data_IF_516142797705
#
_entry.id   IF_516142797705
#
_cell.length_a   1.000
_cell.length_b   1.000
_cell.length_c   1.000
_cell.angle_alpha   90.00
_cell.angle_beta   90.00
_cell.angle_gamma   90.00
#
_symmetry.space_group_name_H-M   'P 1'
#
loop_
_entity.id
_entity.type
_entity.pdbx_description
1 polymer ?
#
# COMPACT_ATOMS: atom_id res chain seq x y z
N UNK A 1 23.63 0.62 6.26
CA UNK A 1 22.36 1.95 5.18
C UNK A 1 22.73 1.47 3.64
N UNK A 2 21.53 0.50 3.53
CA UNK A 2 21.19 0.73 1.89
C UNK A 2 20.56 1.97 1.82
N UNK A 3 21.38 2.70 1.10
CA UNK A 3 21.45 4.04 -0.38
C UNK A 3 20.20 3.59 -1.04
N UNK A 4 18.97 3.72 -0.78
CA UNK A 4 18.05 3.93 -1.66
C UNK A 4 18.55 5.09 -3.07
N UNK A 5 19.04 4.79 -3.73
CA UNK A 5 19.07 6.25 -5.14
C UNK A 5 18.02 6.63 -4.71
N UNK A 6 18.25 8.11 -5.22
CA UNK A 6 16.67 8.77 -5.16
C UNK A 6 16.02 8.30 -6.58
N UNK A 7 14.88 7.96 -6.37
CA UNK A 7 14.08 7.52 -7.21
C UNK A 7 14.10 9.00 -8.30
N UNK A 8 14.83 8.41 -9.43
CA UNK A 8 14.59 9.87 -10.67
C UNK A 8 13.05 10.27 -11.02
N UNK A 9 12.71 11.03 -10.59
CA UNK A 9 11.08 11.51 -11.28
C UNK A 9 11.03 10.96 -12.36
N UNK A 10 9.99 10.06 -12.45
CA UNK A 10 9.90 9.34 -14.15
C UNK A 10 9.55 9.95 -14.71
N UNK A 11 9.87 10.31 -15.92
CA UNK A 11 10.14 11.47 -17.29
C UNK A 11 8.81 11.24 -17.56
N UNK A 12 7.94 12.85 -17.27
CA UNK A 12 6.54 13.23 -17.46
C UNK A 12 6.65 12.78 -18.80
N UNK A 13 5.78 11.75 -19.38
CA UNK A 13 5.32 11.72 -20.17
C UNK A 13 4.59 12.94 -21.38
N UNK A 14 4.79 13.05 -22.44
CA UNK A 14 4.53 13.83 -23.67
C UNK A 14 3.31 13.39 -23.64
N UNK A 15 2.37 14.65 -24.60
CA UNK A 15 1.29 14.52 -24.90
C UNK A 15 1.21 13.25 -25.90
N UNK A 16 1.96 12.77 -26.80
CA UNK A 16 1.96 11.56 -27.77
C UNK A 16 2.22 10.50 -27.03
N UNK A 17 2.58 10.38 -26.02
CA UNK A 17 3.10 9.49 -25.16
C UNK A 17 1.68 8.98 -24.23
N UNK A 18 1.11 9.85 -23.82
CA UNK A 18 -0.08 9.91 -22.80
C UNK A 18 -1.48 9.69 -23.58
N UNK A 19 -1.16 9.43 -24.97
CA UNK A 19 -2.10 9.12 -26.09
C UNK A 19 -2.09 7.80 -26.57
N UNK A 20 -0.91 7.67 -26.38
CA UNK A 20 -0.37 6.11 -26.69
C UNK A 20 -0.72 5.25 -25.41
N UNK A 21 -0.55 5.75 -24.57
CA UNK A 21 -0.71 4.86 -23.45
C UNK A 21 -2.59 5.22 -22.91
N UNK A 22 -3.31 6.07 -23.53
CA UNK A 22 -4.96 5.93 -23.34
C UNK A 22 -5.18 5.01 -23.97
N UNK A 23 -4.86 4.56 -25.97
CA UNK A 23 -5.10 3.30 -26.57
C UNK A 23 -4.65 1.92 -26.31
N UNK A 24 -3.51 2.26 -25.65
CA UNK A 24 -2.87 0.86 -24.98
C UNK A 24 -4.07 0.36 -23.61
N UNK A 25 -4.67 1.42 -23.08
CA UNK A 25 -6.10 1.49 -21.53
C UNK A 25 -6.86 0.51 -22.55
N UNK A 26 -7.28 1.20 -23.38
CA UNK A 26 -8.85 0.84 -24.23
C UNK A 26 -8.51 -0.50 -25.00
N UNK A 27 -7.33 -1.04 -25.72
CA UNK A 27 -7.17 -2.22 -25.87
C UNK A 27 -6.72 -3.45 -24.69
N UNK A 28 -7.10 -2.72 -23.70
CA UNK A 28 -6.45 -3.49 -22.73
C UNK A 28 -5.44 -4.53 -22.70
N UNK A 29 -4.46 -3.56 -22.91
CA UNK A 29 -2.81 -4.18 -22.81
C UNK A 29 -1.85 -2.94 -21.60
N UNK A 30 -2.47 -2.79 -20.91
CA UNK A 30 -1.68 -2.07 -19.80
C UNK A 30 -2.45 -2.91 -18.51
N UNK A 31 -1.30 -3.29 -17.70
CA UNK A 31 -1.32 -4.04 -16.25
C UNK A 31 -1.25 -2.84 -15.58
N UNK A 32 -1.88 -2.28 -14.29
CA UNK A 32 -1.79 -1.39 -13.57
C UNK A 32 -1.06 -2.42 -12.03
N UNK A 33 0.68 -1.83 -11.91
CA UNK A 33 1.71 -2.52 -10.63
C UNK A 33 1.11 -1.20 -9.35
N UNK A 34 0.88 -1.93 -8.51
CA UNK A 34 0.01 -0.58 -7.44
C UNK A 34 1.02 -0.98 -6.08
N UNK A 35 1.88 0.00 -5.50
CA UNK A 35 2.76 0.03 -4.22
C UNK A 35 1.75 1.19 -3.69
N UNK A 36 2.91 0.55 -2.07
CA UNK A 36 1.90 1.36 -1.02
C UNK A 36 1.73 2.80 -0.72
N UNK A 37 2.52 3.22 -2.05
CA UNK A 37 2.46 5.10 -2.16
C UNK A 37 0.76 5.57 -2.23
N UNK A 38 0.11 4.52 -3.02
CA UNK A 38 -0.89 5.38 -3.17
C UNK A 38 -2.43 4.74 -1.87
N UNK A 39 -1.64 3.99 -0.83
CA UNK A 39 -2.71 3.78 -0.04
C UNK A 39 -2.37 4.63 1.16
N UNK A 40 -3.10 6.02 0.99
CA UNK A 40 -3.53 6.86 2.32
C UNK A 40 -5.29 6.23 2.93
N UNK A 41 -5.27 6.12 3.90
CA UNK A 41 -5.89 5.78 4.96
C UNK A 41 -6.84 6.80 5.78
N UNK A 42 -7.77 7.28 6.25
CA UNK A 42 -8.38 7.72 6.94
C UNK A 42 -8.37 7.66 8.23
N UNK A 43 -7.39 8.08 9.38
CA UNK A 43 -7.21 7.73 11.06
C UNK A 43 -7.79 9.03 11.88
N UNK A 44 -7.73 8.66 12.89
CA UNK A 44 -8.46 9.87 13.86
C UNK A 44 -7.67 11.08 14.09
N UNK A 45 -6.37 10.84 13.25
CA UNK A 45 -5.20 11.80 13.32
C UNK A 45 -5.20 12.81 11.83
N UNK A 46 -6.27 12.28 11.00
CA UNK A 46 -6.49 12.35 9.41
C UNK A 46 -5.99 11.53 8.45
N UNK A 47 -5.67 11.66 7.39
CA UNK A 47 -5.25 11.05 6.39
C UNK A 47 -3.55 10.81 6.45
N UNK A 48 -3.29 9.44 6.46
CA UNK A 48 -1.91 9.31 6.44
C UNK A 48 -1.38 7.87 5.95
N UNK A 49 -0.25 7.46 5.43
CA UNK A 49 0.20 6.37 4.79
C UNK A 49 -0.27 5.00 5.39
N UNK A 50 -0.81 4.24 4.96
CA UNK A 50 -0.83 2.90 5.62
C UNK A 50 0.11 2.65 6.08
N UNK A 51 1.08 2.40 5.49
CA UNK A 51 2.76 1.95 5.93
C UNK A 51 3.11 2.27 7.38
N UNK A 52 3.19 4.06 7.17
CA UNK A 52 3.53 4.61 7.98
C UNK A 52 2.96 4.55 9.74
N UNK A 53 1.25 4.49 9.27
CA UNK A 53 0.68 4.14 10.60
C UNK A 53 0.89 2.78 11.29
N UNK A 54 1.13 1.69 9.66
CA UNK A 54 1.24 0.77 10.58
C UNK A 54 2.58 0.54 11.63
N UNK A 55 3.83 1.51 11.25
CA UNK A 55 4.98 1.66 11.85
C UNK A 55 4.96 1.85 13.01
N UNK A 56 3.87 2.93 13.25
CA UNK A 56 4.00 3.50 14.55
C UNK A 56 2.85 2.13 15.57
N UNK A 57 1.64 1.38 15.24
CA UNK A 57 0.96 1.08 15.72
C UNK A 57 1.95 -0.72 15.92
N UNK A 58 2.56 -1.15 14.96
CA UNK A 58 3.42 -2.38 15.48
C UNK A 58 4.64 -2.20 16.36
N UNK A 59 5.12 -0.81 16.07
CA UNK A 59 6.35 -0.18 17.22
C UNK A 59 5.60 -0.77 18.56
N UNK A 60 4.24 0.11 19.18
CA UNK A 60 3.46 -0.21 20.08
C UNK A 60 3.39 -1.33 20.52
N UNK A 61 2.96 -2.21 19.59
CA UNK A 61 2.49 -3.99 20.17
C UNK A 61 3.63 -4.23 20.20
N UNK A 62 4.77 -4.24 19.96
CA UNK A 62 6.18 -5.07 19.88
C UNK A 62 7.03 -4.14 20.93
N UNK A 63 6.78 -3.69 22.11
CA UNK A 63 7.65 -2.64 22.95
C UNK A 63 8.54 -2.01 22.45
N UNK A 64 8.83 -1.71 20.80
CA UNK A 64 10.49 -0.67 19.90
C UNK A 64 9.89 0.73 20.62
N UNK A 65 11.31 0.66 20.90
CA UNK A 65 12.05 2.24 21.23
C UNK A 65 11.71 2.76 19.89
N UNK A 66 10.91 3.81 19.61
CA UNK A 66 10.93 4.50 18.03
C UNK A 66 11.97 5.73 18.43
N UNK A 67 12.44 6.08 19.45
CA UNK A 67 13.34 7.24 20.10
C UNK A 67 14.77 6.94 19.42
N UNK A 68 15.02 5.84 19.37
CA UNK A 68 15.98 5.00 18.68
C UNK A 68 16.41 4.66 17.39
N UNK A 69 15.48 4.83 16.14
CA UNK A 69 15.08 4.95 15.05
C UNK A 69 15.16 5.95 14.28
N UNK A 70 15.44 5.65 12.90
CA UNK A 70 15.52 7.07 11.89
C UNK A 70 13.96 7.94 11.85
N UNK A 71 14.02 9.17 11.66
CA UNK A 71 13.14 9.52 10.77
C UNK A 71 13.22 9.99 9.54
N UNK A 72 11.99 9.91 8.53
CA UNK A 72 10.49 9.46 9.18
C UNK A 72 11.02 7.97 9.59
N UNK A 73 9.78 6.95 10.42
CA UNK A 73 10.05 5.65 10.76
C UNK A 73 9.16 5.17 9.64
N UNK A 74 9.93 3.93 9.24
CA UNK A 74 9.18 3.04 8.24
C UNK A 74 9.09 2.10 8.98
N UNK A 75 8.17 1.09 8.33
CA UNK A 75 7.63 -0.11 8.85
C UNK A 75 8.92 -1.02 8.68
N UNK A 76 9.73 -1.26 7.91
CA UNK A 76 11.04 -2.14 7.82
C UNK A 76 12.41 -1.37 9.01
N UNK A 77 11.83 -0.03 9.29
CA UNK A 77 13.13 -0.23 10.37
C UNK A 77 12.54 -0.66 11.44
N UNK A 78 11.05 -0.79 12.26
CA UNK A 78 10.75 -1.32 13.63
C UNK A 78 10.57 -3.06 13.13
N UNK A 79 10.50 -3.65 12.12
CA UNK A 79 10.53 -4.70 11.74
C UNK A 79 12.43 -5.38 12.31
N UNK A 80 13.43 -4.57 11.42
CA UNK A 80 15.01 -4.96 11.57
C UNK A 80 14.92 -4.30 12.81
N UNK A 81 14.74 -3.60 13.42
CA UNK A 81 14.81 -3.00 15.21
C UNK A 81 14.74 -4.32 15.87
N UNK A 82 13.06 -4.88 15.74
CA UNK A 82 12.85 -5.98 16.51
C UNK A 82 13.21 -7.59 16.32
N UNK A 83 14.16 -8.20 15.13
CA UNK A 83 14.53 -8.92 14.60
C UNK A 83 16.31 -8.73 15.23
N UNK A 84 16.51 -7.85 15.38
CA UNK A 84 18.31 -7.45 15.92
C UNK A 84 17.91 -7.90 17.55
N UNK A 85 16.90 -7.04 18.11
CA UNK A 85 16.63 -7.37 19.79
C UNK A 85 16.60 -8.88 19.73
N UNK A 86 16.55 -10.15 19.18
CA UNK A 86 16.18 -11.13 19.12
C UNK A 86 14.65 -11.36 19.48
N UNK A 87 13.74 -10.82 19.14
CA UNK A 87 12.69 -10.78 18.30
C UNK A 87 12.51 -12.34 17.10
N UNK A 88 11.09 -12.71 17.01
CA UNK A 88 11.22 -13.34 15.72
C UNK A 88 9.79 -12.85 14.85
N UNK A 89 10.42 -13.57 13.62
CA UNK A 89 9.63 -13.01 12.63
C UNK A 89 8.17 -13.40 12.76
N UNK A 90 7.70 -14.32 12.92
CA UNK A 90 6.78 -14.64 12.98
C UNK A 90 5.69 -14.05 13.89
N UNK A 91 6.63 -13.25 14.93
CA UNK A 91 5.67 -12.24 15.72
C UNK A 91 5.28 -10.87 15.15
N UNK A 92 6.02 -10.76 14.12
CA UNK A 92 5.76 -9.49 13.42
C UNK A 92 4.72 -9.83 12.31
N UNK A 93 4.77 -10.34 12.00
CA UNK A 93 3.41 -11.27 10.50
C UNK A 93 2.06 -11.12 11.67
N UNK A 94 1.86 -12.03 12.81
CA UNK A 94 0.70 -12.26 13.78
C UNK A 94 0.53 -10.46 14.05
N UNK A 95 0.94 -9.92 14.56
CA UNK A 95 1.02 -8.48 14.90
C UNK A 95 0.49 -7.48 13.75
N UNK A 96 1.00 -7.48 12.85
CA UNK A 96 0.96 -6.90 11.79
C UNK A 96 -0.55 -7.48 11.37
N UNK A 97 -1.14 -8.75 11.67
CA UNK A 97 -2.16 -9.33 11.06
C UNK A 97 -3.11 -8.80 12.22
N UNK A 98 -3.09 -9.05 13.42
CA UNK A 98 -3.78 -8.83 14.19
C UNK A 98 -4.55 -6.79 14.04
N UNK A 99 -3.86 -5.84 13.66
CA UNK A 99 -3.78 -5.20 13.97
C UNK A 99 -4.54 -4.56 12.47
N UNK A 100 -4.38 -5.40 11.26
CA UNK A 100 -4.99 -5.38 9.94
C UNK A 100 -6.56 -5.94 10.43
N UNK A 101 -7.21 -6.47 11.07
CA UNK A 101 -8.05 -6.81 11.69
C UNK A 101 -8.78 -6.63 12.78
N UNK A 102 -8.12 -5.72 13.50
CA UNK A 102 -8.91 -4.57 14.25
C UNK A 102 -9.04 -3.04 13.58
N UNK A 103 -9.03 -3.06 12.72
CA UNK A 103 -9.13 -1.69 11.68
C UNK A 103 -9.74 -1.95 10.65
N UNK A 104 -11.24 -1.32 10.12
CA UNK A 104 -11.25 -1.66 8.63
C UNK A 104 -11.26 -0.08 7.89
N UNK A 105 -10.32 0.20 6.85
CA UNK A 105 -10.19 1.07 6.11
C UNK A 105 -11.54 1.35 5.05
N UNK A 106 -11.69 2.38 4.58
CA UNK A 106 -12.31 2.82 3.31
C UNK A 106 -11.39 2.41 2.56
N UNK A 107 -11.17 1.86 1.16
CA UNK A 107 -10.59 2.35 0.14
C UNK A 107 -9.86 3.47 -0.27
N UNK A 108 -8.66 3.62 -0.39
CA UNK A 108 -8.14 5.08 -0.80
C UNK A 108 -8.94 5.57 -2.19
N UNK A 109 -8.92 6.88 -2.41
CA UNK A 109 -9.71 7.37 -3.70
C UNK A 109 -8.83 6.81 -4.80
N UNK A 110 -7.31 6.96 -4.33
CA UNK A 110 -6.59 6.59 -5.77
C UNK A 110 -7.03 5.02 -6.26
N UNK A 111 -7.05 4.33 -5.05
CA UNK A 111 -7.57 2.63 -5.52
C UNK A 111 -9.06 2.82 -5.91
N UNK A 112 -9.81 3.60 -6.03
CA UNK A 112 -11.03 3.57 -6.50
C UNK A 112 -11.23 4.06 -7.56
N UNK A 113 -10.19 5.42 -8.26
CA UNK A 113 -10.16 5.62 -9.31
C UNK A 113 -9.65 5.04 -10.33
N UNK A 114 -8.86 4.31 -9.90
CA UNK A 114 -8.10 2.95 -10.77
C UNK A 114 -9.24 1.65 -11.16
N UNK A 115 -9.85 1.57 -10.09
CA UNK A 115 -10.91 0.51 -10.16
C UNK A 115 -12.15 0.85 -11.09
N UNK A 116 -12.08 2.04 -11.30
CA UNK A 116 -13.57 2.83 -11.77
C UNK A 116 -12.83 2.72 -13.59
N UNK A 117 -11.70 2.53 -14.18
CA UNK A 117 -11.04 2.62 -15.01
C UNK A 117 -11.13 0.84 -15.63
N UNK A 118 -12.39 0.72 -16.78
CA UNK A 118 -12.82 -0.81 -16.57
C UNK A 118 -12.17 -1.52 -17.55
N UNK A 119 -11.41 -1.20 -18.32
CA UNK A 119 -10.10 -1.81 -19.48
C UNK A 119 -9.45 -2.25 -18.80
N UNK A 120 -8.57 -1.79 -17.55
CA UNK A 120 -7.34 -3.00 -16.76
C UNK A 120 -8.41 -4.03 -16.50
N UNK A 121 -8.18 -5.06 -16.97
CA UNK A 121 -8.50 -6.60 -16.54
C UNK A 121 -7.78 -7.34 -15.65
N UNK A 122 -6.32 -6.64 -15.24
CA UNK A 122 -5.63 -7.39 -14.43
C UNK A 122 -4.94 -5.87 -13.33
N UNK A 123 -4.53 -6.07 -12.32
CA UNK A 123 -3.92 -5.65 -11.19
C UNK A 123 -2.88 -6.43 -10.88
N UNK A 124 -1.99 -5.54 -10.24
CA UNK A 124 -1.01 -6.71 -9.29
C UNK A 124 -0.74 -5.54 -8.34
N UNK A 125 -0.64 -5.78 -7.00
CA UNK A 125 -0.23 -5.39 -5.86
C UNK A 125 0.74 -5.92 -5.02
N UNK A 126 2.01 -4.70 -4.81
CA UNK A 126 2.70 -5.29 -3.85
C UNK A 126 2.92 -5.04 -2.63
N UNK A 127 1.67 -4.47 -2.02
CA UNK A 127 1.17 -4.89 -0.96
C UNK A 127 0.37 -5.48 -0.10
N UNK A 128 0.51 -6.24 0.91
CA UNK A 128 0.18 -6.98 2.20
C UNK A 128 -1.63 -7.01 2.55
N UNK A 129 -1.81 -5.26 2.10
CA UNK A 129 -3.82 -5.04 2.88
C UNK A 129 -4.59 -6.17 1.39
N UNK A 130 -5.67 -5.56 2.20
CA UNK A 130 -6.94 -6.13 0.84
C UNK A 130 -7.37 -4.58 0.06
N UNK A 131 -6.85 -3.47 0.47
CA UNK A 131 -7.73 -2.37 0.12
C UNK A 131 -7.78 -2.24 -1.15
N UNK A 132 -7.36 -2.58 -2.71
CA UNK A 132 -6.85 -2.78 -3.70
C UNK A 132 -8.54 -3.56 -4.26
N UNK A 133 -8.25 -4.81 -3.95
CA UNK A 133 -9.40 -5.80 -3.88
C UNK A 133 -10.59 -5.52 -3.55
N UNK A 134 -11.17 -4.54 -2.54
CA UNK A 134 -12.13 -4.03 -1.92
C UNK A 134 -12.49 -2.75 -2.61
N UNK A 135 -11.55 -1.65 -3.34
CA UNK A 135 -11.56 -0.94 -4.32
C UNK A 135 -12.48 -1.54 -5.45
N UNK A 136 -11.83 -2.56 -6.11
CA UNK A 136 -12.08 -3.76 -7.13
C UNK A 136 -13.85 -3.71 -7.23
N UNK A 137 -13.85 -4.35 -6.35
CA UNK A 137 -15.10 -4.93 -5.36
C UNK A 137 -16.49 -4.10 -5.42
N UNK A 138 -16.22 -2.89 -4.73
CA UNK A 138 -16.92 -1.86 -4.72
C UNK A 138 -17.45 -1.17 -5.81
N UNK A 139 -16.41 -0.69 -7.09
CA UNK A 139 -16.80 -0.09 -8.26
C UNK A 139 -16.88 -0.72 -8.95
N UNK A 140 -16.55 -2.12 -9.09
CA UNK A 140 -17.12 -2.49 -10.56
C UNK A 140 -18.08 -4.22 -10.24
N UNK A 141 -18.16 -4.69 -8.87
CA UNK A 141 -18.92 -5.73 -8.34
C UNK A 141 -19.98 -5.61 -7.35
N UNK A 142 -20.88 -4.24 -7.37
CA UNK A 142 -21.37 -3.77 -6.11
C UNK A 142 -21.57 -4.53 -4.73
N UNK A 143 -19.97 -4.23 -4.66
CA UNK A 143 -19.69 -4.76 -3.38
C UNK A 143 -19.76 -6.51 -3.15
N UNK A 144 -19.87 -7.16 -4.41
CA UNK A 144 -19.52 -8.30 -4.45
C UNK A 144 -18.22 -8.74 -3.75
N UNK A 145 -17.97 -9.57 -3.15
CA UNK A 145 -16.42 -10.35 -2.75
C UNK A 145 -16.70 -11.49 -3.21
N UNK A 146 -15.69 -10.98 -4.50
CA UNK A 146 -15.41 -12.17 -5.31
C UNK A 146 -14.15 -13.33 -4.62
N UNK A 147 -14.24 -14.58 -4.16
CA UNK A 147 -13.36 -15.08 -3.60
C UNK A 147 -12.69 -16.07 -5.18
N UNK A 148 -12.13 -15.76 -5.12
CA UNK A 148 -10.77 -16.68 -6.28
C UNK A 148 -10.42 -18.26 -6.15
#
# INVERSE_FOLDING_TARGET
MSSVLPFESAPRLDEDAWDDLLNFIEEKRVIPIVGPELLTVETENGPRLLYEWMAEKLAAKLGVDTSRLPSPLTLNDVVCWFLATRGRREDTYTRMRSILRETTFAPPKALRQLAQITDFDLFITTTFDSLLENAINAERFVGAVRRT
#
